data_IF_406950921132
#
_entry.id   IF_406950921132
#
_cell.length_a   1.000
_cell.length_b   1.000
_cell.length_c   1.000
_cell.angle_alpha   90.00
_cell.angle_beta   90.00
_cell.angle_gamma   90.00
#
_symmetry.space_group_name_H-M   'P 1'
#
loop_
_entity.id
_entity.type
_entity.pdbx_description
1 polymer ?
#
# COMPACT_ATOMS: atom_id res chain seq x y z
N UNK A 1 5.77 10.03 -11.09
CA UNK A 1 6.43 11.67 -10.84
C UNK A 1 5.45 12.20 -9.62
N UNK A 2 3.87 11.57 -9.11
CA UNK A 2 3.33 11.96 -7.98
C UNK A 2 4.08 11.68 -6.76
N UNK A 3 4.47 10.94 -6.37
CA UNK A 3 5.43 10.16 -5.37
C UNK A 3 6.22 10.85 -5.28
N UNK A 4 7.24 10.82 -6.44
CA UNK A 4 8.76 11.71 -6.84
C UNK A 4 8.53 13.44 -6.21
N UNK A 5 7.65 14.10 -6.91
CA UNK A 5 6.92 15.53 -6.14
C UNK A 5 6.93 15.55 -4.37
N UNK A 6 5.95 14.21 -4.23
CA UNK A 6 5.94 13.99 -2.80
C UNK A 6 7.36 14.32 -1.76
N UNK A 7 7.88 13.01 -2.13
CA UNK A 7 9.54 12.80 -1.54
C UNK A 7 10.18 14.36 -1.45
N UNK A 8 10.20 15.22 -3.07
CA UNK A 8 10.84 16.32 -3.10
C UNK A 8 10.41 17.39 -2.15
N UNK A 9 8.95 17.57 -1.86
CA UNK A 9 8.41 18.61 -1.14
C UNK A 9 8.68 18.11 -0.02
N UNK A 10 8.68 16.87 0.77
CA UNK A 10 9.25 16.54 1.82
C UNK A 10 10.42 16.68 2.38
N UNK A 11 11.75 16.76 1.60
CA UNK A 11 12.89 17.00 1.75
C UNK A 11 13.01 18.36 1.47
N UNK A 12 12.82 19.30 0.98
CA UNK A 12 12.50 21.10 0.90
C UNK A 12 12.00 21.05 2.40
N UNK A 13 10.35 20.34 2.63
CA UNK A 13 10.01 21.06 4.22
C UNK A 13 11.05 21.19 5.23
N UNK A 14 11.90 19.86 5.21
CA UNK A 14 13.01 19.09 5.94
C UNK A 14 13.95 20.27 6.32
N UNK A 15 14.27 20.65 4.92
CA UNK A 15 15.24 21.77 5.45
C UNK A 15 14.77 23.00 5.43
N UNK A 16 13.67 23.30 5.53
CA UNK A 16 13.10 24.37 5.80
C UNK A 16 13.25 24.52 7.43
N UNK A 17 12.88 23.63 7.90
CA UNK A 17 12.99 23.47 9.58
C UNK A 17 14.28 23.10 10.30
N UNK A 18 15.12 23.04 9.73
CA UNK A 18 16.63 22.81 9.67
C UNK A 18 16.83 21.17 10.08
N UNK A 19 16.34 20.29 9.29
CA UNK A 19 16.38 18.46 9.96
C UNK A 19 17.17 18.35 8.54
N UNK A 20 18.05 17.71 9.37
CA UNK A 20 18.98 16.70 7.79
C UNK A 20 18.10 15.76 7.40
N UNK A 21 17.85 15.79 6.09
CA UNK A 21 17.34 14.86 5.38
C UNK A 21 17.89 13.22 4.39
N UNK A 22 17.23 12.16 4.72
CA UNK A 22 17.99 11.25 4.05
C UNK A 22 16.99 10.32 2.85
N UNK A 23 17.39 10.76 1.70
CA UNK A 23 16.34 9.94 0.77
C UNK A 23 16.77 9.04 0.38
N UNK A 24 16.05 7.73 -0.16
CA UNK A 24 16.41 6.43 -0.42
C UNK A 24 15.33 6.14 -1.36
N UNK A 25 15.58 6.09 -2.91
CA UNK A 25 14.97 6.06 -4.16
C UNK A 25 16.67 5.52 -5.05
N UNK A 26 15.78 3.67 -6.38
CA UNK A 26 16.16 3.52 -6.88
C UNK A 26 16.08 4.15 -8.31
N UNK A 27 15.23 5.33 -8.48
CA UNK A 27 14.71 5.28 -9.59
C UNK A 27 15.84 6.70 -10.63
N UNK A 28 16.33 6.22 -11.44
CA UNK A 28 17.49 7.22 -11.60
C UNK A 28 16.68 8.33 -12.72
N UNK A 29 15.43 7.88 -12.78
CA UNK A 29 14.55 9.04 -13.47
C UNK A 29 13.58 10.61 -12.74
N UNK A 30 14.28 10.39 -11.49
CA UNK A 30 13.53 11.35 -10.39
C UNK A 30 14.57 12.28 -9.90
N UNK A 31 13.43 13.92 -9.70
CA UNK A 31 14.25 14.63 -9.00
C UNK A 31 14.70 14.34 -7.87
N UNK A 32 14.15 13.64 -7.27
CA UNK A 32 14.46 13.14 -5.31
C UNK A 32 15.64 12.22 -5.55
N UNK A 33 16.20 11.92 -6.74
CA UNK A 33 17.77 11.18 -6.66
C UNK A 33 18.21 12.17 -7.37
N UNK A 34 18.20 13.59 -7.72
CA UNK A 34 19.39 14.93 -7.44
C UNK A 34 19.90 15.22 -6.55
N UNK A 35 21.20 15.39 -6.36
CA UNK A 35 21.93 15.23 -5.40
C UNK A 35 21.82 16.49 -4.25
N UNK A 36 21.12 17.34 -5.15
CA UNK A 36 21.18 18.79 -4.17
C UNK A 36 19.46 18.79 -3.32
N UNK A 37 18.50 17.62 -3.86
CA UNK A 37 17.25 17.48 -3.17
C UNK A 37 17.35 17.24 -1.71
N UNK A 38 18.23 16.56 -1.04
CA UNK A 38 18.61 15.94 0.48
C UNK A 38 19.88 16.09 0.75
N UNK A 39 20.01 16.41 2.23
CA UNK A 39 21.32 16.19 2.79
C UNK A 39 22.41 14.63 2.12
N UNK A 40 21.43 13.79 2.59
CA UNK A 40 21.67 12.24 1.62
C UNK A 40 21.23 11.41 1.22
N UNK A 41 22.09 11.22 0.04
CA UNK A 41 20.93 10.52 -1.33
C UNK A 41 21.82 9.08 -1.14
N UNK A 42 20.96 7.94 -1.05
CA UNK A 42 21.33 6.59 -1.07
C UNK A 42 20.49 6.17 -2.38
N UNK A 43 21.41 5.88 -3.51
CA UNK A 43 20.85 4.74 -4.73
C UNK A 43 20.50 3.73 -4.47
N UNK A 44 20.08 3.55 -3.77
CA UNK A 44 19.83 1.64 -3.57
C UNK A 44 18.45 1.23 -3.64
N UNK A 45 18.35 -0.58 -3.54
CA UNK A 45 17.07 -0.98 -3.90
C UNK A 45 16.22 -0.24 -2.72
N UNK A 46 14.42 -0.17 -3.07
CA UNK A 46 13.46 -0.57 -1.61
C UNK A 46 13.43 -1.78 -1.32
N UNK A 47 14.30 -2.10 -0.63
CA UNK A 47 13.86 -3.60 0.33
C UNK A 47 14.27 -3.48 1.76
N UNK A 48 13.23 -4.24 3.03
CA UNK A 48 13.86 -4.29 4.01
C UNK A 48 14.80 -3.87 4.46
N UNK A 49 15.91 -4.88 3.67
CA UNK A 49 17.46 -5.67 4.29
C UNK A 49 18.21 -3.87 3.68
N UNK A 50 17.86 -3.21 2.66
CA UNK A 50 18.80 -2.79 2.44
C UNK A 50 18.37 -1.01 3.07
N UNK A 51 17.15 -1.11 3.67
CA UNK A 51 17.05 0.18 4.26
C UNK A 51 17.26 0.22 5.71
N UNK A 52 17.28 -1.09 6.11
CA UNK A 52 17.72 -1.78 7.66
C UNK A 52 19.38 -1.41 7.67
N UNK A 53 19.85 -1.22 6.71
CA UNK A 53 21.22 -0.79 6.43
C UNK A 53 21.81 0.11 6.59
N UNK A 54 20.95 1.08 5.81
CA UNK A 54 20.75 2.03 5.90
C UNK A 54 20.42 3.03 7.50
N UNK A 55 19.75 2.54 7.79
CA UNK A 55 19.25 2.98 9.13
C UNK A 55 20.26 2.55 10.05
N UNK A 56 21.09 1.79 10.36
CA UNK A 56 22.04 1.14 11.01
C UNK A 56 23.06 2.15 10.89
N UNK A 57 23.65 2.35 9.96
CA UNK A 57 24.53 3.26 9.44
C UNK A 57 24.36 5.37 9.92
N UNK A 58 23.09 5.32 9.58
CA UNK A 58 22.64 6.64 9.49
C UNK A 58 22.31 7.40 10.90
N UNK A 59 21.34 6.32 11.40
CA UNK A 59 20.91 6.45 13.39
C UNK A 59 19.94 7.44 13.20
N UNK A 60 18.60 7.59 12.20
CA UNK A 60 17.81 8.41 11.98
C UNK A 60 16.65 8.68 12.96
N UNK A 61 16.50 10.00 13.44
CA UNK A 61 15.55 9.72 14.49
C UNK A 61 14.33 9.71 13.99
N UNK A 62 14.05 9.02 13.19
CA UNK A 62 12.52 8.83 12.21
C UNK A 62 12.24 8.33 10.72
N UNK A 63 11.47 7.84 10.10
CA UNK A 63 11.80 7.51 8.84
C UNK A 63 10.05 7.81 8.79
N UNK A 64 10.06 8.18 6.77
CA UNK A 64 8.80 8.65 6.19
C UNK A 64 8.96 7.59 5.57
N UNK A 65 7.85 6.64 5.23
CA UNK A 65 7.25 5.63 4.59
C UNK A 65 6.07 5.79 3.68
N UNK A 66 5.67 7.01 3.49
CA UNK A 66 4.00 7.82 3.02
C UNK A 66 4.06 8.06 1.80
N UNK A 67 5.04 8.95 1.11
CA UNK A 67 5.62 9.90 0.48
C UNK A 67 6.12 8.90 -1.02
N UNK A 68 5.90 7.71 -0.66
CA UNK A 68 6.90 7.08 -1.93
C UNK A 68 5.85 6.13 -2.21
N UNK A 69 4.62 5.86 -2.60
CA UNK A 69 3.35 5.18 -2.72
C UNK A 69 3.55 3.58 -2.29
N UNK A 70 3.13 2.42 -2.47
CA UNK A 70 3.23 1.32 -2.15
C UNK A 70 4.18 1.01 -1.58
N UNK A 71 5.37 0.67 -2.26
CA UNK A 71 6.57 0.05 -2.18
C UNK A 71 7.72 0.41 -0.87
N UNK A 72 7.49 1.54 -0.38
CA UNK A 72 7.68 1.65 1.06
C UNK A 72 6.32 1.20 2.12
N UNK A 73 4.99 1.39 1.62
CA UNK A 73 4.15 0.97 2.38
C UNK A 73 4.50 -0.30 2.98
N UNK A 74 4.31 -1.10 1.99
CA UNK A 74 5.19 -2.32 2.24
C UNK A 74 6.19 -3.07 3.11
N UNK A 75 6.80 -2.01 3.14
CA UNK A 75 8.29 -1.99 3.85
C UNK A 75 7.94 -1.92 5.84
N UNK A 76 6.93 -1.08 5.60
CA UNK A 76 6.74 -0.31 6.92
C UNK A 76 6.38 -1.34 7.96
N UNK A 77 5.97 -2.42 8.02
CA UNK A 77 5.79 -3.49 8.98
C UNK A 77 7.42 -4.29 9.12
N UNK A 78 8.34 -4.28 8.16
CA UNK A 78 9.28 -4.92 8.41
C UNK A 78 10.43 -4.09 9.25
N UNK A 79 10.58 -2.96 8.60
CA UNK A 79 11.32 -1.34 9.57
C UNK A 79 11.23 -1.37 10.74
N UNK A 80 9.43 -1.87 11.20
CA UNK A 80 8.87 -1.03 12.85
C UNK A 80 9.45 -2.84 13.53
N UNK A 81 9.23 -3.62 12.96
CA UNK A 81 9.57 -5.07 13.56
C UNK A 81 11.26 -5.19 14.07
N UNK A 82 12.20 -4.52 13.48
CA UNK A 82 13.36 -4.13 13.94
C UNK A 82 13.66 -2.83 14.31
N UNK A 83 12.72 -2.53 15.00
CA UNK A 83 12.38 -1.28 15.78
C UNK A 83 12.87 0.50 15.02
N UNK A 84 12.67 0.18 13.83
CA UNK A 84 12.72 1.68 13.22
C UNK A 84 11.73 2.59 13.55
N UNK A 85 12.06 3.76 13.87
CA UNK A 85 11.25 5.10 14.10
C UNK A 85 9.87 5.49 12.73
N UNK A 86 9.05 4.84 12.58
CA UNK A 86 8.07 5.49 12.02
C UNK A 86 7.48 6.53 12.07
N UNK A 87 7.97 7.22 11.67
CA UNK A 87 7.07 9.17 11.64
C UNK A 87 5.76 9.47 11.00
N UNK A 88 5.04 10.02 11.47
CA UNK A 88 3.65 10.29 10.50
C UNK A 88 2.25 8.99 10.66
N UNK A 89 1.55 8.96 9.75
CA UNK A 89 0.55 7.48 10.11
C UNK A 89 1.63 6.16 10.33
N UNK A 90 1.53 5.76 11.49
CA UNK A 90 1.99 4.47 12.36
C UNK A 90 1.60 3.43 11.37
N UNK A 91 2.56 2.24 11.24
CA UNK A 91 2.37 0.85 10.89
C UNK A 91 1.05 0.33 10.88
N UNK A 92 0.51 0.18 11.46
CA UNK A 92 -0.69 -0.29 12.04
C UNK A 92 -1.66 0.45 11.75
N UNK A 93 -1.88 1.48 11.75
CA UNK A 93 -2.89 2.61 10.78
C UNK A 93 -2.70 2.35 9.44
N UNK A 94 -1.50 2.64 8.66
CA UNK A 94 -1.09 2.30 7.39
C UNK A 94 -1.89 0.64 6.82
N UNK A 95 -1.95 -0.21 8.05
CA UNK A 95 -2.55 -1.33 7.74
C UNK A 95 -4.01 -1.58 7.86
N UNK A 96 -4.41 -1.32 8.64
CA UNK A 96 -5.77 -0.86 9.07
C UNK A 96 -6.75 -0.47 7.66
N UNK A 97 -5.81 0.87 7.32
CA UNK A 97 -6.17 0.87 5.51
C UNK A 97 -6.23 0.43 4.44
N UNK A 98 -5.32 -0.46 4.52
CA UNK A 98 -4.76 -1.52 3.10
C UNK A 98 -5.10 -2.79 3.61
N UNK A 99 -5.65 -3.25 4.80
CA UNK A 99 -6.16 -4.47 4.87
C UNK A 99 -8.02 -4.21 5.21
N UNK A 100 -8.58 -5.18 3.96
CA UNK A 100 -9.89 -4.75 3.58
C UNK A 100 -10.86 -5.32 5.02
N UNK A 101 -10.60 -5.90 5.49
CA UNK A 101 -11.48 -6.66 6.81
C UNK A 101 -11.26 -5.30 8.43
N UNK A 102 -10.11 -5.32 8.17
CA UNK A 102 -9.68 -3.91 9.43
C UNK A 102 -10.40 -2.51 8.99
N UNK A 103 -10.34 -2.37 7.65
CA UNK A 103 -11.09 -1.38 7.42
C UNK A 103 -12.54 -0.76 7.16
N UNK A 104 -13.01 -2.07 6.69
CA UNK A 104 -14.90 -2.52 7.30
C UNK A 104 -14.91 -2.00 8.32
N UNK A 105 -14.24 -2.95 9.25
CA UNK A 105 -14.49 -2.70 11.24
C UNK A 105 -14.33 -1.39 11.45
N UNK A 106 -13.63 -0.21 10.90
CA UNK A 106 -13.67 1.05 11.11
C UNK A 106 -14.62 1.53 10.43
N UNK A 107 -14.77 1.11 9.16
CA UNK A 107 -16.36 1.98 9.12
C UNK A 107 -17.70 1.71 9.66
N UNK A 108 -17.54 0.50 9.68
CA UNK A 108 -19.10 0.08 10.79
C UNK A 108 -19.33 0.18 12.05
N UNK A 109 -17.46 0.60 12.61
CA UNK A 109 -17.85 0.74 13.86
C UNK A 109 -18.15 3.09 14.05
N UNK A 110 -17.47 3.59 12.56
CA UNK A 110 -17.72 4.86 12.80
C UNK A 110 -19.26 4.96 12.20
N UNK A 111 -20.21 3.87 11.67
CA UNK A 111 -21.77 4.37 11.09
C UNK A 111 -21.43 4.64 9.50
N UNK A 112 -20.38 4.63 9.10
CA UNK A 112 -20.07 4.84 7.68
C UNK A 112 -20.68 3.66 6.63
N UNK A 113 -21.90 4.01 5.65
CA UNK A 113 -22.17 3.25 4.73
C UNK A 113 -20.55 2.65 3.95
N UNK A 114 -21.07 1.33 3.36
CA UNK A 114 -19.94 0.65 2.08
C UNK A 114 -21.12 -0.20 1.53
N UNK A 115 -20.87 -0.45 0.38
CA UNK A 115 -21.39 -1.30 -0.57
C UNK A 115 -21.27 -2.72 0.34
N UNK A 116 -22.65 -3.64 0.26
CA UNK A 116 -22.15 -5.35 0.43
C UNK A 116 -21.14 -5.62 -0.22
N UNK A 117 -20.31 -6.59 0.92
CA UNK A 117 -18.96 -6.84 0.27
C UNK A 117 -18.74 -8.56 0.96
N UNK A 118 -17.40 -9.01 0.43
CA UNK A 118 -17.08 -9.71 1.02
C UNK A 118 -15.57 -9.98 0.41
N UNK A 119 -14.82 -10.90 1.56
CA UNK A 119 -13.16 -11.04 1.67
C UNK A 119 -12.94 -12.52 0.79
N UNK A 120 -12.21 -12.64 0.01
CA UNK A 120 -11.89 -14.17 -0.74
C UNK A 120 -10.65 -14.42 -0.45
N UNK A 121 -10.02 -15.62 -0.30
CA UNK A 121 -9.11 -16.36 -0.32
C UNK A 121 -8.80 -17.25 -1.29
N UNK A 122 -9.84 -17.38 -2.04
CA UNK A 122 -9.53 -18.24 -2.48
C UNK A 122 -11.70 -18.71 -3.67
N UNK A 123 -11.25 -19.48 -4.90
CA UNK A 123 -12.21 -19.38 -5.77
C UNK A 123 -13.59 -19.61 -5.05
N UNK A 124 -13.48 -20.25 -4.40
CA UNK A 124 -14.57 -21.06 -3.71
C UNK A 124 -15.53 -19.80 -2.73
N UNK A 125 -14.90 -19.22 -2.11
CA UNK A 125 -15.05 -18.19 -1.43
C UNK A 125 -15.51 -16.64 -2.06
N UNK A 126 -14.62 -16.80 -3.17
CA UNK A 126 -15.22 -15.23 -3.85
C UNK A 126 -16.55 -15.78 -4.83
N UNK A 127 -17.02 -17.14 -5.26
CA UNK A 127 -18.19 -17.35 -5.22
C UNK A 127 -19.42 -17.42 -4.85
N UNK A 128 -19.11 -18.06 -3.34
CA UNK A 128 -20.03 -17.73 -2.36
C UNK A 128 -20.43 -16.28 -2.25
N UNK A 129 -19.25 -15.27 -2.10
CA UNK A 129 -19.26 -14.07 -1.66
C UNK A 129 -20.09 -13.19 -2.73
N UNK A 130 -19.98 -13.36 -4.55
CA UNK A 130 -20.36 -12.78 -5.36
C UNK A 130 -21.82 -13.30 -5.33
N UNK A 131 -22.15 -14.68 -5.25
CA UNK A 131 -23.41 -15.27 -5.03
C UNK A 131 -24.59 -14.45 -4.05
N UNK A 132 -23.79 -14.08 -3.11
CA UNK A 132 -24.51 -13.63 -1.74
C UNK A 132 -24.66 -11.67 -2.33
N UNK A 133 -23.57 -11.75 -2.54
CA UNK A 133 -24.12 -10.29 -3.01
C UNK A 133 -25.01 -9.90 -4.49
N UNK A 134 -24.61 -10.53 -5.48
CA UNK A 134 -25.06 -11.17 -6.38
C UNK A 134 -24.41 -9.96 -7.48
N UNK A 135 -24.76 -10.39 -8.94
CA UNK A 135 -23.75 -9.28 -9.36
C UNK A 135 -24.08 -8.29 -10.12
N UNK A 136 -23.95 -7.48 -10.79
CA UNK A 136 -22.33 -7.22 -11.29
C UNK A 136 -21.36 -7.49 -9.96
N UNK A 137 -20.11 -7.61 -9.91
CA UNK A 137 -19.53 -7.46 -8.99
C UNK A 137 -18.33 -6.94 -9.07
N UNK A 138 -17.52 -5.73 -8.38
CA UNK A 138 -16.33 -5.28 -8.54
C UNK A 138 -15.31 -5.80 -7.69
N UNK A 139 -14.24 -6.73 -8.24
CA UNK A 139 -12.92 -7.37 -7.81
C UNK A 139 -11.94 -6.50 -7.90
N UNK A 140 -11.39 -6.48 -6.30
CA UNK A 140 -10.57 -5.61 -5.68
C UNK A 140 -9.32 -5.90 -5.18
N UNK A 141 -7.91 -6.85 -5.61
CA UNK A 141 -6.76 -6.90 -4.94
C UNK A 141 -6.43 -6.09 -4.03
N UNK A 142 -6.29 -6.34 -2.57
CA UNK A 142 -5.63 -5.72 -1.08
C UNK A 142 -3.95 -5.65 -1.88
N UNK A 143 -3.74 -4.70 -0.76
CA UNK A 143 -2.11 -3.73 -1.07
C UNK A 143 -1.32 -3.46 -2.48
N UNK A 144 -3.00 -3.30 -3.65
CA UNK A 144 -2.43 -3.00 -4.81
C UNK A 144 -2.91 -1.52 -5.12
N UNK A 145 -2.40 -0.22 -5.38
CA UNK A 145 -2.62 1.18 -6.22
C UNK A 145 -2.84 0.98 -7.24
N UNK A 146 -3.93 1.97 -7.91
CA UNK A 146 -4.12 2.35 -9.53
C UNK A 146 -4.95 1.26 -10.16
N UNK A 147 -6.18 1.08 -9.70
CA UNK A 147 -6.83 -0.09 -10.20
C UNK A 147 -6.11 -1.30 -10.71
N UNK A 148 -5.27 -1.71 -10.27
CA UNK A 148 -4.32 -2.84 -11.12
C UNK A 148 -4.77 -4.35 -10.56
N UNK A 149 -5.18 -4.69 -11.83
CA UNK A 149 -5.95 -6.26 -11.86
C UNK A 149 -7.27 -6.00 -11.03
N UNK A 150 -7.72 -4.83 -10.96
CA UNK A 150 -9.40 -5.14 -10.84
C UNK A 150 -10.28 -4.97 -11.97
N UNK A 151 -11.62 -5.80 -11.80
CA UNK A 151 -12.28 -6.02 -12.90
C UNK A 151 -13.84 -5.91 -12.42
N UNK A 152 -14.68 -5.58 -13.18
CA UNK A 152 -16.23 -6.01 -13.27
C UNK A 152 -16.29 -7.07 -13.63
N UNK A 153 -16.97 -8.05 -12.56
CA UNK A 153 -17.37 -9.28 -13.22
C UNK A 153 -19.06 -9.49 -13.39
N UNK A 154 -19.42 -9.82 -14.67
CA UNK A 154 -20.79 -9.46 -14.50
C UNK A 154 -21.58 -10.84 -14.50
N UNK A 155 -20.78 -12.06 -14.12
CA UNK A 155 -21.14 -13.68 -14.22
C UNK A 155 -20.16 -13.89 -13.58
N UNK A 156 -20.40 -15.18 -13.31
CA UNK A 156 -19.19 -16.04 -12.09
C UNK A 156 -18.47 -17.00 -12.73
N UNK A 157 -18.77 -16.69 -14.74
CA UNK A 157 -18.01 -17.15 -15.39
C UNK A 157 -16.69 -16.15 -15.64
N UNK A 158 -16.80 -14.89 -15.74
CA UNK A 158 -16.13 -14.11 -15.22
C UNK A 158 -15.19 -13.59 -14.10
N UNK A 159 -15.74 -14.21 -13.21
CA UNK A 159 -15.59 -14.50 -11.65
C UNK A 159 -14.43 -15.37 -11.69
N UNK A 160 -14.82 -16.51 -12.10
CA UNK A 160 -13.96 -17.59 -11.70
C UNK A 160 -12.52 -17.33 -12.54
N UNK A 161 -12.49 -17.19 -14.10
CA UNK A 161 -11.87 -16.87 -14.48
C UNK A 161 -10.70 -15.41 -14.44
N UNK A 162 -11.44 -14.60 -13.21
CA UNK A 162 -10.20 -13.53 -13.13
C UNK A 162 -9.59 -14.12 -11.45
N UNK A 163 -9.98 -14.88 -11.08
CA UNK A 163 -9.52 -15.46 -9.95
C UNK A 163 -8.45 -16.34 -10.39
N UNK A 164 -8.73 -17.44 -11.67
CA UNK A 164 -7.56 -18.17 -11.80
C UNK A 164 -6.36 -17.63 -12.72
N UNK A 165 -6.75 -16.57 -13.70
CA UNK A 165 -5.89 -16.23 -14.30
C UNK A 165 -4.95 -14.76 -13.86
N UNK A 166 -6.21 -14.20 -13.36
CA UNK A 166 -5.63 -12.32 -13.05
C UNK A 166 -5.30 -12.27 -11.43
N UNK A 167 -4.98 -13.31 -10.89
CA UNK A 167 -5.10 -12.77 -9.47
C UNK A 167 -3.90 -14.33 -8.75
N UNK A 168 -3.32 -14.06 -8.05
CA UNK A 168 -2.44 -14.82 -7.20
C UNK A 168 -2.74 -14.52 -5.96
N UNK A 169 -3.70 -15.34 -5.78
CA UNK A 169 -5.00 -14.92 -4.84
C UNK A 169 -4.48 -16.15 -3.48
N UNK A 170 -3.67 -15.56 -2.35
CA UNK A 170 -3.09 -16.21 -0.87
C UNK A 170 -3.75 -15.94 0.12
N UNK A 171 -3.63 -16.39 1.27
CA UNK A 171 -3.98 -16.14 2.35
C UNK A 171 -3.38 -14.62 3.19
N UNK A 172 -2.30 -14.32 2.33
CA UNK A 172 -1.25 -13.12 2.83
C UNK A 172 -2.02 -12.10 1.53
N UNK A 173 -2.51 -12.76 0.65
CA UNK A 173 -3.52 -11.48 -0.35
C UNK A 173 -4.77 -11.53 -1.06
N UNK A 174 -5.33 -11.55 0.28
CA UNK A 174 -6.98 -11.97 0.17
C UNK A 174 -7.82 -10.26 -0.94
N UNK A 175 -8.81 -11.01 -1.64
CA UNK A 175 -9.52 -9.98 -2.72
C UNK A 175 -10.61 -9.85 -1.87
N UNK A 176 -10.66 -8.46 -2.38
CA UNK A 176 -12.70 -7.51 -2.00
C UNK A 176 -13.63 -8.19 -3.46
N UNK A 177 -14.45 -8.69 -2.64
CA UNK A 177 -15.78 -8.43 -4.01
C UNK A 177 -16.69 -7.69 -3.39
N UNK A 178 -17.12 -6.35 -4.11
CA UNK A 178 -17.84 -5.64 -3.91
C UNK A 178 -18.95 -5.43 -4.79
N UNK A 179 -20.45 -5.14 -4.37
CA UNK A 179 -21.77 -4.99 -5.05
C UNK A 179 -20.87 -3.73 -5.69
N UNK A 180 -21.18 -4.01 -7.07
CA UNK A 180 -20.89 -2.48 -8.01
C UNK A 180 -21.91 -1.98 -7.74
N UNK A 181 -21.81 -0.90 -7.24
CA UNK A 181 -22.60 0.96 -7.36
C UNK A 181 -22.68 1.26 -8.82
N UNK A 182 -24.23 1.27 -9.28
CA UNK A 182 -24.42 1.55 -10.82
C UNK A 182 -24.37 3.27 -10.96
#
# INVERSE_FOLDING_TARGET
IEFDYCCCQAAFALEELGIESIMVNSNPETVSTDYDTSDYLFFEPLTTEDVLNICDRMDPDGVIVQFGGQTPLNLARGLEAAGVNIIGTSPDMIDAAEDRERFQAILEKLDLRQPPNGIATNTEAARSAAERIGFPVLVRPSYVLGGRAMEICYDQTSLVRYMTEAVDVSPDKPVLIDKFLE
#
